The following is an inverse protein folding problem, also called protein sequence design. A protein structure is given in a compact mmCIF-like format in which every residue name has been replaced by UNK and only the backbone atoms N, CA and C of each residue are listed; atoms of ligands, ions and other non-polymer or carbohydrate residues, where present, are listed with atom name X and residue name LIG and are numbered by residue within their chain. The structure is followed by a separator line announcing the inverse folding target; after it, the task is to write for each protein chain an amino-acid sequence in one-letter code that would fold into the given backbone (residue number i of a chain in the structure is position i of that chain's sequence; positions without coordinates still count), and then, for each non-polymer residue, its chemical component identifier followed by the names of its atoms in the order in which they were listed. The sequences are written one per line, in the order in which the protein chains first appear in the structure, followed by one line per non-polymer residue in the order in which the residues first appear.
data_IF_018887986579
#
_entry.id   IF_018887986579
#
_cell.length_a   1.000
_cell.length_b   1.000
_cell.length_c   1.000
_cell.angle_alpha   90.00
_cell.angle_beta   90.00
_cell.angle_gamma   90.00
#
_symmetry.space_group_name_H-M   'P 1'
#
loop_
_entity.id
_entity.type
_entity.pdbx_description
1 polymer ?
#
# COMPACT_ATOMS: atom_id res chain seq x y z
N UNK A 1 10.23 -3.25 71.56
CA UNK A 1 11.05 -4.29 71.11
C UNK A 1 10.99 -4.79 69.85
N UNK A 2 11.92 -4.43 69.13
CA UNK A 2 12.35 -4.39 67.62
C UNK A 2 11.47 -6.13 66.86
N UNK A 3 10.85 -6.31 66.32
CA UNK A 3 11.78 -7.43 65.24
C UNK A 3 11.29 -6.71 63.51
N UNK A 4 12.27 -6.82 63.01
CA UNK A 4 12.67 -6.15 61.65
C UNK A 4 12.43 -6.62 60.68
N UNK A 5 11.53 -6.23 59.59
CA UNK A 5 11.09 -6.89 58.25
C UNK A 5 12.40 -7.78 57.64
N UNK A 6 12.28 -8.80 56.96
CA UNK A 6 13.18 -9.61 56.56
C UNK A 6 12.45 -9.82 55.14
N UNK A 7 12.52 -8.51 54.10
CA UNK A 7 12.07 -8.94 53.10
C UNK A 7 13.30 -9.73 52.06
N UNK A 8 12.33 -10.63 51.45
CA UNK A 8 13.30 -11.91 50.85
C UNK A 8 13.35 -11.23 49.72
N UNK A 9 14.32 -10.86 48.92
CA UNK A 9 14.26 -10.94 47.72
C UNK A 9 13.81 -11.35 46.72
N UNK A 10 13.11 -11.31 46.01
CA UNK A 10 12.33 -12.69 44.94
C UNK A 10 13.03 -11.51 43.54
N UNK A 11 14.35 -12.10 43.10
CA UNK A 11 14.87 -12.07 42.06
C UNK A 11 14.07 -12.46 40.91
N UNK A 12 13.03 -11.55 40.60
CA UNK A 12 12.32 -11.32 39.08
C UNK A 12 12.86 -12.08 37.79
N UNK A 13 13.20 -13.29 37.77
CA UNK A 13 14.34 -13.68 36.24
C UNK A 13 13.18 -13.45 35.28
N UNK A 14 14.35 -12.07 34.33
CA UNK A 14 13.52 -11.79 33.39
C UNK A 14 13.85 -12.77 32.00
N UNK A 15 12.58 -13.36 31.22
CA UNK A 15 12.99 -14.33 30.32
C UNK A 15 12.63 -13.22 29.01
N UNK A 16 13.47 -13.55 27.84
CA UNK A 16 12.65 -13.16 26.43
C UNK A 16 12.67 -14.08 25.58
N UNK A 17 11.25 -13.80 25.05
CA UNK A 17 10.83 -14.61 24.37
C UNK A 17 10.34 -14.09 22.73
N UNK A 18 10.47 -15.02 22.13
CA UNK A 18 10.52 -14.35 20.66
C UNK A 18 9.07 -14.69 20.39
N UNK A 19 8.56 -13.88 19.67
CA UNK A 19 7.28 -13.16 18.95
C UNK A 19 7.03 -14.71 17.63
N UNK A 20 8.01 -14.71 16.79
CA UNK A 20 7.82 -15.02 16.17
C UNK A 20 8.25 -16.59 16.29
N UNK A 21 8.59 -17.35 16.87
CA UNK A 21 8.59 -18.62 17.15
C UNK A 21 8.48 -19.20 18.79
N UNK A 22 8.67 -20.26 18.89
CA UNK A 22 8.94 -20.86 20.38
C UNK A 22 9.96 -20.85 21.09
N UNK A 23 10.95 -19.79 20.93
CA UNK A 23 12.00 -19.67 21.49
C UNK A 23 12.27 -18.37 22.55
N UNK A 24 12.42 -19.22 23.68
CA UNK A 24 12.34 -18.81 25.23
C UNK A 24 13.79 -18.69 25.89
N UNK A 25 14.50 -17.80 26.41
CA UNK A 25 15.62 -17.99 26.91
C UNK A 25 15.46 -16.72 28.20
N UNK A 26 16.12 -17.16 29.09
CA UNK A 26 17.16 -16.21 29.93
C UNK A 26 18.03 -15.23 30.25
N UNK A 27 18.70 -15.68 28.67
CA UNK A 27 20.12 -14.59 28.64
C UNK A 27 19.82 -13.95 27.61
N UNK A 28 19.94 -12.07 27.35
CA UNK A 28 19.93 -11.72 26.35
C UNK A 28 20.38 -11.74 24.99
N UNK A 29 21.86 -12.10 25.13
CA UNK A 29 22.68 -12.38 24.52
C UNK A 29 22.64 -13.62 23.61
N UNK A 30 22.07 -14.68 24.43
CA UNK A 30 21.35 -15.43 23.50
C UNK A 30 20.04 -15.20 23.08
N UNK A 31 19.41 -14.38 22.79
CA UNK A 31 18.32 -13.93 22.57
C UNK A 31 18.32 -13.13 21.40
N UNK A 32 19.42 -11.65 21.36
CA UNK A 32 20.14 -11.57 20.77
C UNK A 32 20.49 -12.19 19.04
N UNK A 33 21.43 -13.37 19.71
CA UNK A 33 22.00 -14.30 18.79
C UNK A 33 20.49 -15.08 17.55
N UNK A 34 19.64 -15.93 18.72
CA UNK A 34 18.65 -16.31 18.26
C UNK A 34 17.86 -15.34 17.22
N UNK A 35 17.62 -13.90 17.51
CA UNK A 35 17.49 -12.99 16.32
C UNK A 35 18.03 -13.12 14.87
N UNK A 36 19.07 -13.04 14.90
CA UNK A 36 20.44 -13.40 13.62
C UNK A 36 20.16 -14.55 13.26
N UNK A 37 20.02 -15.74 13.51
CA UNK A 37 19.96 -17.22 12.86
C UNK A 37 19.46 -17.03 11.73
N UNK A 38 19.89 -17.67 10.89
CA UNK A 38 19.27 -17.73 9.46
C UNK A 38 17.82 -18.66 9.73
N UNK A 39 17.71 -19.25 10.20
CA UNK A 39 16.16 -20.08 10.59
C UNK A 39 15.33 -19.16 10.93
N UNK A 40 15.80 -18.53 12.27
CA UNK A 40 14.47 -17.17 12.75
C UNK A 40 14.58 -16.22 11.41
N UNK A 41 15.74 -15.61 10.90
CA UNK A 41 15.70 -14.69 9.95
C UNK A 41 14.17 -15.23 8.74
N UNK A 42 14.26 -16.41 8.15
CA UNK A 42 13.59 -16.92 7.06
C UNK A 42 12.18 -17.14 7.90
N UNK A 43 12.01 -17.39 8.96
CA UNK A 43 10.75 -17.06 10.04
C UNK A 43 9.97 -16.06 9.62
N UNK A 44 10.80 -14.97 10.05
CA UNK A 44 10.39 -13.26 9.43
C UNK A 44 9.75 -12.88 8.21
N UNK A 45 10.74 -13.56 7.32
CA UNK A 45 11.04 -12.73 6.09
C UNK A 45 9.58 -13.50 5.11
N UNK A 46 8.77 -13.91 6.08
CA UNK A 46 7.53 -14.47 4.92
C UNK A 46 8.01 -15.47 3.23
N UNK A 47 8.75 -16.53 3.86
CA UNK A 47 9.23 -17.04 2.53
C UNK A 47 7.96 -18.01 2.46
N UNK A 48 6.92 -17.82 1.92
CA UNK A 48 6.64 -19.02 0.75
C UNK A 48 7.78 -19.37 0.44
N UNK A 49 7.58 -21.27 0.96
CA UNK A 49 8.38 -21.90 0.29
C UNK A 49 7.11 -22.41 -1.04
N UNK A 50 8.03 -22.20 -2.17
CA UNK A 50 7.11 -23.05 -3.18
C UNK A 50 7.34 -24.37 -2.81
N UNK A 51 6.78 -25.09 -2.06
CA UNK A 51 6.48 -26.70 -2.02
C UNK A 51 6.80 -27.48 -3.32
N UNK A 52 8.71 -27.60 -3.25
CA UNK A 52 9.19 -28.24 -4.72
C UNK A 52 8.24 -29.40 -4.93
N UNK A 53 7.35 -29.14 -5.55
CA UNK A 53 6.29 -30.49 -6.24
C UNK A 53 7.42 -30.91 -6.81
N UNK A 54 7.67 -32.31 -6.80
CA UNK A 54 8.27 -33.43 -7.96
C UNK A 54 7.24 -34.33 -9.14
N UNK A 55 6.92 -33.63 -10.23
CA UNK A 55 6.10 -34.33 -11.18
C UNK A 55 6.54 -35.59 -11.95
N UNK A 56 6.06 -36.57 -12.15
CA UNK A 56 6.59 -37.96 -12.70
C UNK A 56 6.03 -37.75 -13.97
N UNK A 57 6.85 -38.19 -14.87
CA UNK A 57 6.25 -38.15 -16.34
C UNK A 57 4.79 -38.23 -17.03
N UNK A 58 4.27 -39.37 -15.77
CA UNK A 58 2.77 -38.73 -15.81
C UNK A 58 1.74 -37.86 -15.59
N UNK A 59 2.07 -37.03 -15.20
CA UNK A 59 1.78 -35.65 -14.55
C UNK A 59 1.56 -35.53 -13.55
N UNK A 60 1.40 -36.89 -12.40
CA UNK A 60 1.47 -36.25 -10.64
C UNK A 60 2.43 -36.04 -10.33
N UNK A 61 1.76 -35.10 -9.18
CA UNK A 61 2.78 -34.29 -8.16
C UNK A 61 2.84 -34.63 -6.86
N UNK A 62 4.04 -34.91 -6.51
CA UNK A 62 4.26 -35.65 -5.04
C UNK A 62 5.07 -34.14 -4.65
N UNK A 63 4.90 -33.90 -2.85
CA UNK A 63 5.66 -33.62 -2.01
C UNK A 63 7.34 -33.75 -2.47
N UNK A 64 7.23 -34.83 -1.80
CA UNK A 64 8.56 -35.03 -1.41
C UNK A 64 9.10 -36.32 -2.22
N UNK A 65 10.68 -36.94 -2.65
CA UNK A 65 11.07 -37.68 -3.58
C UNK A 65 10.49 -39.23 -2.75
N UNK A 66 10.54 -39.52 -1.90
CA UNK A 66 9.93 -40.65 -1.36
C UNK A 66 8.56 -40.84 -2.08
N UNK A 67 7.87 -40.20 -1.73
CA UNK A 67 6.10 -40.21 -2.77
C UNK A 67 6.58 -40.96 -3.97
N UNK A 68 7.06 -40.03 -4.64
CA UNK A 68 7.41 -40.18 -5.98
C UNK A 68 8.21 -41.29 -6.45
N UNK A 69 8.89 -41.74 -5.58
CA UNK A 69 9.51 -43.39 -5.54
C UNK A 69 8.63 -44.29 -5.52
N UNK A 70 7.59 -44.34 -4.26
CA UNK A 70 6.59 -45.56 -4.31
C UNK A 70 5.49 -45.05 -5.22
N UNK A 71 5.41 -44.11 -5.60
CA UNK A 71 4.88 -43.82 -7.32
C UNK A 71 5.18 -44.74 -8.44
N UNK A 72 6.10 -44.28 -8.74
CA UNK A 72 6.96 -45.10 -9.71
C UNK A 72 7.06 -46.67 -9.91
N UNK A 73 7.04 -47.03 -8.47
CA UNK A 73 6.81 -48.22 -8.54
C UNK A 73 5.66 -49.22 -9.16
N UNK A 74 4.84 -47.96 -9.13
CA UNK A 74 3.10 -48.96 -9.59
C UNK A 74 2.86 -47.59 -10.62
N UNK A 75 3.63 -46.95 -11.21
CA UNK A 75 2.94 -46.13 -12.34
C UNK A 75 3.23 -47.05 -13.52
N UNK A 76 1.91 -46.92 -14.46
CA UNK A 76 1.78 -47.61 -15.42
C UNK A 76 1.85 -46.75 -16.43
N UNK A 77 2.71 -45.81 -16.66
CA UNK A 77 3.19 -44.84 -17.68
C UNK A 77 4.11 -44.91 -18.18
N UNK A 78 4.66 -45.28 -19.58
CA UNK A 78 4.97 -45.73 -20.44
C UNK A 78 5.45 -44.65 -21.50
N UNK A 79 6.48 -44.22 -21.33
CA UNK A 79 7.56 -43.31 -22.49
C UNK A 79 6.88 -43.80 -23.80
N UNK A 80 6.73 -42.99 -24.49
CA UNK A 80 6.40 -43.48 -26.25
C UNK A 80 8.37 -43.26 -26.63
N UNK A 81 8.83 -44.39 -26.73
CA UNK A 81 9.87 -44.64 -27.40
C UNK A 81 10.47 -44.17 -28.26
N UNK A 82 10.42 -42.43 -29.12
CA UNK A 82 11.31 -42.68 -30.56
C UNK A 82 11.98 -43.96 -30.93
N UNK A 83 12.62 -44.42 -31.81
CA UNK A 83 13.36 -45.51 -32.12
C UNK A 83 14.48 -44.46 -32.59
N UNK A 84 15.82 -44.82 -32.35
CA UNK A 84 17.00 -44.61 -32.17
C UNK A 84 17.61 -45.55 -33.20
N UNK A 85 17.84 -45.02 -34.64
CA UNK A 85 18.38 -45.90 -35.40
C UNK A 85 19.88 -45.55 -35.91
N UNK A 86 20.01 -46.65 -35.62
CA UNK A 86 21.97 -47.02 -35.69
C UNK A 86 22.18 -47.75 -36.92
N UNK A 87 22.99 -47.75 -37.63
CA UNK A 87 23.48 -47.60 -38.81
C UNK A 87 23.57 -49.13 -39.37
N UNK A 88 22.77 -49.82 -39.84
CA UNK A 88 22.78 -51.17 -39.94
C UNK A 88 23.27 -51.59 -41.69
N UNK A 89 24.41 -52.97 -41.71
CA UNK A 89 24.73 -53.05 -43.01
C UNK A 89 24.18 -54.71 -42.98
N UNK A 90 23.58 -54.54 -43.82
CA UNK A 90 23.53 -56.47 -44.97
C UNK A 90 23.34 -57.14 -44.03
N UNK A 91 22.79 -58.74 -44.50
CA UNK A 91 21.09 -58.97 -45.60
C UNK A 91 20.89 -59.77 -44.84
N UNK A 92 19.47 -60.16 -45.36
CA UNK A 92 18.69 -60.91 -46.47
C UNK A 92 17.09 -61.42 -46.29
N UNK A 93 16.47 -61.03 -47.34
CA UNK A 93 15.68 -61.59 -48.09
C UNK A 93 13.90 -61.08 -47.71
N UNK A 94 13.45 -60.57 -48.57
CA UNK A 94 11.98 -60.27 -49.08
C UNK A 94 11.12 -61.00 -49.24
N UNK A 95 9.64 -60.58 -49.57
CA UNK A 95 8.76 -59.43 -49.81
C UNK A 95 7.63 -59.66 -49.43
N UNK A 96 7.04 -58.02 -49.48
CA UNK A 96 6.42 -58.02 -50.43
C UNK A 96 5.92 -56.09 -50.56
N UNK A 97 5.51 -55.77 -51.30
CA UNK A 97 5.16 -54.58 -51.79
C UNK A 97 3.88 -54.24 -51.41
N UNK A 98 3.25 -52.65 -51.45
CA UNK A 98 3.12 -51.16 -52.37
C UNK A 98 2.52 -50.42 -51.53
N UNK A 99 2.64 -48.96 -52.18
CA UNK A 99 3.31 -48.25 -52.21
C UNK A 99 2.90 -46.94 -51.48
N UNK A 100 4.40 -46.13 -51.22
CA UNK A 100 4.28 -44.71 -51.10
C UNK A 100 3.92 -43.63 -52.04
N UNK A 101 3.05 -42.06 -51.21
CA UNK A 101 2.87 -41.00 -51.82
C UNK A 101 3.68 -40.92 -51.07
N UNK A 102 4.82 -39.77 -51.92
CA UNK A 102 5.67 -38.51 -51.44
C UNK A 102 5.12 -37.09 -50.95
N UNK A 103 5.80 -37.00 -49.70
CA UNK A 103 5.15 -35.64 -49.53
C UNK A 103 7.08 -35.10 -48.71
N UNK A 104 7.51 -34.30 -49.88
CA UNK A 104 8.94 -33.77 -50.13
C UNK A 104 8.83 -32.58 -49.01
N UNK A 105 9.78 -33.05 -47.90
CA UNK A 105 10.10 -32.41 -46.93
C UNK A 105 11.26 -30.52 -47.47
N UNK A 106 10.42 -29.32 -46.93
CA UNK A 106 10.42 -28.19 -46.93
C UNK A 106 12.14 -27.80 -45.66
N UNK A 107 13.35 -27.57 -45.88
CA UNK A 107 14.34 -27.37 -45.52
C UNK A 107 14.06 -25.74 -44.99
N UNK A 108 14.39 -25.64 -43.72
CA UNK A 108 14.12 -23.96 -43.35
C UNK A 108 15.43 -23.33 -44.07
N UNK A 109 15.26 -22.16 -43.99
CA UNK A 109 16.48 -21.31 -44.78
C UNK A 109 17.12 -20.43 -43.73
N UNK A 110 18.10 -21.15 -43.49
CA UNK A 110 19.55 -20.69 -42.73
C UNK A 110 19.77 -19.11 -42.72
N UNK A 111 19.95 -18.59 -43.65
CA UNK A 111 20.23 -17.47 -44.14
C UNK A 111 19.01 -16.68 -43.53
N UNK A 112 18.16 -16.96 -43.75
CA UNK A 112 16.64 -16.04 -43.18
C UNK A 112 16.95 -15.80 -41.81
N UNK A 113 17.44 -16.73 -40.75
CA UNK A 113 17.36 -16.60 -39.07
C UNK A 113 18.73 -16.06 -38.69
N UNK A 114 19.85 -15.92 -39.85
CA UNK A 114 21.44 -15.13 -39.31
C UNK A 114 20.60 -13.56 -39.84
N UNK A 115 20.00 -13.54 -40.73
CA UNK A 115 19.11 -12.22 -40.82
C UNK A 115 18.79 -11.30 -39.80
N UNK A 116 17.68 -12.10 -39.43
CA UNK A 116 16.95 -11.72 -37.99
C UNK A 116 17.67 -12.05 -36.50
N UNK A 117 18.82 -12.51 -36.83
CA UNK A 117 19.72 -12.47 -35.71
C UNK A 117 20.46 -10.87 -35.56
N UNK A 118 20.89 -10.73 -36.91
CA UNK A 118 21.37 -9.46 -37.30
C UNK A 118 20.90 -8.32 -36.64
N UNK A 119 19.43 -8.25 -37.43
CA UNK A 119 18.01 -6.97 -37.05
C UNK A 119 17.73 -7.04 -35.54
N UNK A 120 17.60 -8.29 -34.77
CA UNK A 120 18.01 -8.05 -33.17
C UNK A 120 18.92 -7.89 -32.56
N UNK A 121 20.15 -7.88 -32.88
CA UNK A 121 21.26 -7.15 -32.14
C UNK A 121 21.27 -5.31 -32.84
N UNK A 122 20.77 -5.05 -33.57
CA UNK A 122 20.43 -3.55 -33.86
C UNK A 122 19.47 -2.90 -33.24
N UNK A 123 18.20 -3.63 -33.14
CA UNK A 123 17.31 -3.45 -32.12
C UNK A 123 17.63 -3.67 -30.95
N UNK A 124 18.56 -4.17 -30.56
CA UNK A 124 19.43 -4.15 -29.07
C UNK A 124 20.12 -2.54 -28.78
N UNK A 125 20.26 -2.16 -29.88
CA UNK A 125 21.41 -0.75 -29.66
C UNK A 125 21.05 0.07 -29.26
N UNK A 126 19.33 0.23 -31.01
CA UNK A 126 18.76 1.67 -30.66
C UNK A 126 17.99 1.20 -29.07
N UNK A 127 17.61 0.39 -28.26
CA UNK A 127 16.90 0.38 -27.20
C UNK A 127 17.44 1.10 -26.26
N UNK A 128 18.75 0.68 -25.94
CA UNK A 128 20.07 1.27 -25.41
C UNK A 128 20.24 2.76 -25.78
N UNK A 129 20.86 3.15 -26.56
CA UNK A 129 20.61 4.33 -27.35
C UNK A 129 19.52 4.99 -26.81
N UNK A 130 18.10 4.85 -27.07
CA UNK A 130 16.38 5.48 -26.57
C UNK A 130 16.51 5.29 -24.90
N UNK A 131 17.10 4.54 -24.62
CA UNK A 131 16.99 4.44 -22.70
C UNK A 131 18.21 5.51 -22.17
N UNK A 132 19.30 5.73 -23.24
CA UNK A 132 20.09 6.92 -22.22
C UNK A 132 19.57 7.90 -23.09
N UNK A 133 18.64 8.42 -23.94
CA UNK A 133 18.67 9.67 -24.38
C UNK A 133 17.29 9.93 -23.34
N UNK A 134 16.06 9.12 -23.20
CA UNK A 134 15.30 9.14 -21.99
C UNK A 134 15.72 9.73 -20.51
N UNK A 135 16.75 8.58 -19.76
CA UNK A 135 17.41 9.01 -19.11
C UNK A 135 18.39 10.47 -18.89
N UNK A 136 19.00 11.25 -19.92
CA UNK A 136 18.74 12.31 -19.91
C UNK A 136 18.32 13.26 -20.02
N UNK A 137 16.70 12.94 -20.93
CA UNK A 137 15.86 14.02 -20.93
C UNK A 137 15.14 14.12 -19.36
N UNK A 138 15.21 12.92 -18.35
CA UNK A 138 14.76 13.32 -17.20
C UNK A 138 15.45 13.84 -16.48
N UNK A 139 16.81 13.92 -16.48
CA UNK A 139 17.80 14.52 -15.78
C UNK A 139 17.27 16.21 -16.30
N UNK A 140 17.29 16.71 -17.24
CA UNK A 140 17.04 17.68 -17.64
C UNK A 140 15.95 18.52 -16.86
N UNK A 141 14.99 17.98 -17.07
CA UNK A 141 13.05 17.84 -17.00
C UNK A 141 13.51 18.12 -15.05
N UNK A 142 14.02 17.16 -14.29
CA UNK A 142 14.70 17.50 -12.95
C UNK A 142 14.93 18.57 -12.51
N UNK A 143 16.10 19.09 -13.53
CA UNK A 143 16.83 20.41 -12.87
C UNK A 143 15.89 21.79 -13.20
N UNK A 144 14.93 21.56 -14.53
CA UNK A 144 14.01 22.35 -14.43
C UNK A 144 12.97 22.43 -13.60
N UNK A 145 12.89 21.51 -13.29
CA UNK A 145 11.94 21.42 -11.94
C UNK A 145 12.39 22.07 -10.38
N UNK A 146 13.48 22.08 -10.54
CA UNK A 146 13.96 22.75 -9.30
C UNK A 146 14.21 24.32 -9.38
N UNK A 147 14.35 24.30 -11.14
CA UNK A 147 14.87 26.10 -11.11
C UNK A 147 13.00 26.92 -11.08
N UNK A 148 12.26 25.86 -11.40
CA UNK A 148 10.62 26.44 -10.96
C UNK A 148 10.17 26.66 -9.76
N UNK A 149 10.23 25.41 -8.80
CA UNK A 149 10.72 25.62 -7.39
C UNK A 149 10.85 26.73 -6.36
N UNK A 150 12.19 27.46 -7.41
CA UNK A 150 13.22 28.23 -6.77
C UNK A 150 12.45 29.57 -7.16
N UNK A 151 11.82 29.86 -8.61
CA UNK A 151 11.18 30.78 -8.64
C UNK A 151 10.23 30.92 -8.42
N UNK A 152 9.19 30.07 -7.85
CA UNK A 152 8.31 30.25 -7.45
C UNK A 152 8.68 30.49 -5.39
N UNK A 153 9.43 30.25 -5.09
CA UNK A 153 10.01 30.49 -3.52
C UNK A 153 10.12 32.00 -3.53
N UNK A 154 10.57 32.70 -4.42
CA UNK A 154 11.19 34.15 -5.24
C UNK A 154 10.06 35.07 -5.07
N UNK A 155 8.98 34.21 -6.04
CA UNK A 155 8.02 34.94 -6.32
C UNK A 155 6.58 34.92 -5.10
N UNK A 156 6.73 34.24 -4.05
CA UNK A 156 6.68 34.23 -2.79
C UNK A 156 6.50 34.91 -2.10
N UNK A 157 8.13 35.24 -1.91
CA UNK A 157 8.64 36.04 -1.03
C UNK A 157 8.18 37.69 -1.62
N UNK A 158 8.07 37.60 -2.64
CA UNK A 158 7.94 39.36 -3.45
C UNK A 158 6.28 39.51 -3.22
N UNK A 159 5.77 38.79 -3.87
CA UNK A 159 3.83 38.83 -3.12
C UNK A 159 4.00 38.99 -1.55
N UNK A 160 4.51 38.16 -0.90
CA UNK A 160 4.26 38.47 0.38
C UNK A 160 4.96 40.08 1.12
N UNK A 161 6.11 40.63 0.58
CA UNK A 161 6.49 42.19 0.64
C UNK A 161 5.36 42.83 -0.01
N UNK A 162 4.94 42.98 -1.16
CA UNK A 162 3.54 43.62 -1.58
C UNK A 162 2.45 43.32 -0.86
N UNK A 163 2.02 42.63 -0.40
CA UNK A 163 1.49 42.39 0.99
C UNK A 163 1.20 43.31 2.22
N UNK A 164 2.45 43.05 2.56
CA UNK A 164 2.77 44.22 3.50
C UNK A 164 3.06 45.88 3.40
N UNK A 165 3.35 46.22 1.88
CA UNK A 165 3.13 47.60 1.31
C UNK A 165 1.88 48.08 1.34
N UNK A 166 0.66 47.47 1.13
CA UNK A 166 -0.15 47.40 0.84
C UNK A 166 -1.43 47.95 2.20
N UNK A 167 -0.39 47.43 2.92
CA UNK A 167 -1.08 47.50 4.49
C UNK A 167 -0.63 49.00 4.95
N UNK A 168 0.22 50.28 4.63
CA UNK A 168 0.85 51.23 4.98
C UNK A 168 0.18 51.93 4.50
N UNK A 169 -0.22 52.25 3.43
CA UNK A 169 -0.57 53.13 2.86
C UNK A 169 -2.11 54.06 3.16
N UNK A 170 -2.19 54.64 4.42
CA UNK A 170 -2.72 55.74 4.54
C UNK A 170 -2.99 56.95 3.95
N UNK A 171 -3.61 57.26 2.85
CA UNK A 171 -4.19 58.11 2.10
C UNK A 171 -4.68 58.97 2.48
N UNK A 172 -4.53 60.15 3.17
CA UNK A 172 -5.45 61.55 3.82
C UNK A 172 -5.83 61.89 2.24
N UNK A 173 -7.62 61.67 1.85
CA UNK A 173 -7.88 62.85 1.12
C UNK A 173 -9.69 62.86 1.17
N UNK A 174 -9.75 64.06 1.98
CA UNK A 174 -10.89 64.20 1.99
C UNK A 174 -11.78 64.28 0.55
N UNK A 175 -12.76 63.00 -0.09
CA UNK A 175 -14.08 63.52 -0.78
C UNK A 175 -15.16 61.98 -1.01
N UNK A 176 -16.30 62.45 -1.19
CA UNK A 176 -17.24 61.60 -0.83
C UNK A 176 -17.44 60.51 -2.38
N UNK A 177 -17.62 59.19 -1.78
CA UNK A 177 -19.30 58.28 -2.15
C UNK A 177 -18.32 56.66 -1.29
N UNK A 178 -18.80 56.20 -0.59
CA UNK A 178 -18.71 55.29 0.03
C UNK A 178 -19.38 54.41 -1.09
N UNK A 179 -18.97 53.98 -1.59
CA UNK A 179 -19.12 52.53 -2.46
C UNK A 179 -18.20 51.90 -1.48
N UNK A 180 -18.68 50.84 -0.57
CA UNK A 180 -18.38 49.93 0.57
C UNK A 180 -18.32 48.37 0.05
N UNK A 181 -17.02 48.28 -0.43
CA UNK A 181 -16.43 46.94 -1.41
C UNK A 181 -16.12 46.04 -0.14
N UNK A 182 -16.15 45.73 0.70
CA UNK A 182 -16.04 44.98 1.40
C UNK A 182 -15.43 43.52 1.31
N UNK A 183 -14.67 43.70 0.01
CA UNK A 183 -14.34 42.24 -0.67
C UNK A 183 -12.89 41.40 0.05
N UNK A 184 -13.02 41.90 1.40
CA UNK A 184 -11.41 41.11 1.88
C UNK A 184 -11.67 39.75 1.17
N UNK A 185 -10.57 39.52 0.18
CA UNK A 185 -10.37 38.47 -0.71
C UNK A 185 -9.81 37.22 0.33
N UNK A 186 -10.59 35.87 0.48
CA UNK A 186 -9.89 35.44 1.40
C UNK A 186 -8.47 34.57 1.04
N UNK A 187 -7.46 34.96 2.23
CA UNK A 187 -6.26 34.31 1.75
C UNK A 187 -5.82 32.88 2.26
N UNK A 188 -6.10 32.23 1.60
CA UNK A 188 -5.76 30.65 1.71
C UNK A 188 -4.27 30.35 2.52
N UNK A 189 -3.12 31.28 1.95
CA UNK A 189 -1.93 30.66 2.59
C UNK A 189 -1.72 31.26 3.77
N UNK A 190 -2.52 32.65 4.11
CA UNK A 190 -2.10 33.33 5.46
C UNK A 190 -3.26 32.63 6.65
N UNK A 191 -4.45 32.10 6.25
CA UNK A 191 -4.97 31.10 7.01
C UNK A 191 -4.76 30.00 6.88
N UNK A 192 -3.80 28.89 6.19
CA UNK A 192 -3.09 27.67 6.31
C UNK A 192 -1.93 28.07 7.12
N UNK A 193 -1.37 28.67 6.99
CA UNK A 193 0.25 29.38 7.90
C UNK A 193 0.51 30.11 8.75
N UNK A 194 -0.44 31.35 9.00
CA UNK A 194 -0.80 31.83 10.33
C UNK A 194 -1.96 30.96 10.96
N UNK A 195 -3.08 31.13 10.40
CA UNK A 195 -4.57 30.63 11.47
C UNK A 195 -4.51 29.04 12.02
N UNK A 196 -3.92 28.42 11.13
CA UNK A 196 -3.75 27.03 11.22
C UNK A 196 -2.29 26.67 11.76
N UNK A 197 -1.46 27.41 12.19
CA UNK A 197 -0.13 27.03 12.36
C UNK A 197 0.12 26.05 13.44
N UNK A 198 -0.76 26.26 14.50
CA UNK A 198 -0.43 25.03 15.58
C UNK A 198 -1.63 23.58 15.13
N UNK A 199 -1.54 23.36 13.93
CA UNK A 199 -2.75 22.78 13.31
C UNK A 199 -1.73 21.18 13.51
N UNK A 200 -3.09 20.04 14.00
CA UNK A 200 -1.85 19.06 14.35
C UNK A 200 -1.59 18.08 12.53
N UNK A 201 -0.52 17.47 12.94
CA UNK A 201 -0.29 16.60 11.67
C UNK A 201 -0.61 15.57 11.36
N UNK A 202 -0.96 15.27 10.48
CA UNK A 202 -1.96 13.98 9.70
C UNK A 202 -1.94 12.73 9.91
N UNK A 203 -0.72 12.29 10.43
CA UNK A 203 -0.11 11.40 10.80
C UNK A 203 -0.93 10.78 12.50
N UNK A 204 0.12 11.79 13.03
CA UNK A 204 -0.44 11.97 14.74
C UNK A 204 -2.39 11.86 14.83
N UNK A 205 -2.98 12.72 13.84
CA UNK A 205 -4.41 12.52 13.76
C UNK A 205 -4.39 11.17 13.56
N UNK A 206 -4.38 10.46 12.39
CA UNK A 206 -4.39 9.43 12.13
C UNK A 206 -3.87 8.05 13.74
N UNK A 207 -2.77 8.29 14.07
CA UNK A 207 -2.50 7.38 15.15
C UNK A 207 -3.67 7.83 16.44
N UNK A 208 -3.58 8.91 16.64
CA UNK A 208 -4.52 9.00 17.53
C UNK A 208 -6.57 8.47 17.89
N UNK A 209 -6.28 8.18 16.44
CA UNK A 209 -7.67 7.38 16.36
C UNK A 209 -7.85 5.68 17.00
N UNK A 210 -8.66 6.08 17.70
CA UNK A 210 -9.15 4.72 18.41
C UNK A 210 -10.72 4.68 17.90
N UNK A 211 -11.31 3.46 17.64
CA UNK A 211 -11.95 2.74 16.99
C UNK A 211 -13.35 2.21 18.06
N UNK A 212 -14.14 2.91 18.59
CA UNK A 212 -15.04 2.34 19.34
C UNK A 212 -16.00 0.93 18.72
N UNK A 213 -16.78 0.18 19.85
CA UNK A 213 -17.16 -0.63 18.90
C UNK A 213 -18.74 -0.33 18.77
N UNK A 214 -19.39 0.98 19.38
CA UNK A 214 -20.16 1.56 18.91
C UNK A 214 -20.35 1.93 17.47
N UNK A 215 -19.11 2.42 17.10
CA UNK A 215 -18.86 2.39 15.70
C UNK A 215 -18.42 1.72 14.44
N UNK A 216 -18.29 0.20 15.05
CA UNK A 216 -18.00 -0.71 14.51
C UNK A 216 -19.46 -1.14 14.62
N UNK A 217 -20.36 -1.00 15.16
CA UNK A 217 -21.76 -1.27 14.99
C UNK A 217 -22.61 -0.84 13.82
N UNK A 218 -22.07 0.86 13.95
CA UNK A 218 -22.77 1.53 12.43
C UNK A 218 -22.39 1.38 11.03
N UNK A 219 -20.94 0.72 11.18
CA UNK A 219 -20.19 0.34 10.45
C UNK A 219 -21.12 -0.58 9.60
N UNK A 220 -21.46 -1.87 10.51
CA UNK A 220 -22.04 -3.21 10.19
C UNK A 220 -23.61 -2.87 10.16
N UNK A 221 -24.70 -1.29 10.20
CA UNK A 221 -25.52 -0.86 10.15
C UNK A 221 -25.83 -0.25 8.43
N UNK A 222 -24.70 0.77 8.63
CA UNK A 222 -25.12 1.55 7.51
C UNK A 222 -23.91 1.31 6.71
N UNK A 223 -23.08 0.73 6.49
CA UNK A 223 -21.88 -0.04 5.49
C UNK A 223 -20.87 0.82 5.74
N UNK A 224 -19.86 0.71 5.09
CA UNK A 224 -18.38 0.97 5.01
C UNK A 224 -18.23 2.86 4.57
N UNK A 225 -19.03 3.67 3.56
CA UNK A 225 -18.76 4.70 3.12
C UNK A 225 -19.15 5.38 3.88
N UNK A 226 -20.41 5.46 5.04
CA UNK A 226 -20.89 5.85 5.98
C UNK A 226 -20.22 5.50 7.41
N UNK A 227 -20.47 4.94 8.07
CA UNK A 227 -19.39 4.37 8.87
C UNK A 227 -18.00 5.21 9.36
N UNK A 228 -17.04 4.49 8.22
CA UNK A 228 -15.73 5.00 8.13
C UNK A 228 -15.62 6.69 8.07
N UNK A 229 -16.79 7.37 7.09
CA UNK A 229 -16.76 8.59 7.47
C UNK A 229 -17.03 9.66 8.34
N UNK A 230 -17.95 9.01 9.25
CA UNK A 230 -17.92 9.02 10.48
C UNK A 230 -17.21 9.16 11.78
N UNK A 231 -16.50 8.21 11.44
CA UNK A 231 -15.39 7.92 12.19
C UNK A 231 -14.46 9.18 12.60
N UNK A 232 -14.15 9.26 11.10
CA UNK A 232 -12.90 10.48 10.47
C UNK A 232 -13.43 11.45 11.16
N UNK A 233 -14.93 12.52 10.57
CA UNK A 233 -15.80 13.80 10.51
C UNK A 233 -16.18 13.70 12.18
N UNK A 234 -16.24 12.98 13.15
CA UNK A 234 -16.78 12.92 14.03
C UNK A 234 -15.38 13.36 15.23
N UNK A 235 -13.90 12.61 14.73
CA UNK A 235 -12.65 12.97 15.71
C UNK A 235 -12.43 14.34 14.96
N UNK A 236 -12.75 15.04 13.52
CA UNK A 236 -12.52 16.26 13.20
C UNK A 236 -13.21 17.29 13.88
N UNK A 237 -14.55 16.90 14.32
CA UNK A 237 -15.73 17.83 14.84
C UNK A 237 -14.90 18.11 16.18
N UNK A 238 -14.48 17.12 16.81
CA UNK A 238 -13.65 17.27 17.86
C UNK A 238 -12.73 18.46 18.26
N UNK A 239 -12.43 18.85 17.23
CA UNK A 239 -11.21 19.40 17.41
C UNK A 239 -11.66 20.90 16.60
N UNK A 240 -11.25 22.06 17.13
CA UNK A 240 -11.59 23.57 16.36
C UNK A 240 -11.08 23.31 15.08
N UNK A 241 -11.58 24.58 14.23
CA UNK A 241 -11.21 24.03 12.72
C UNK A 241 -9.62 24.19 12.47
N UNK A 242 -8.99 25.45 13.73
CA UNK A 242 -7.72 25.62 13.21
C UNK A 242 -6.44 24.74 14.14
N UNK A 243 -7.29 24.15 14.53
CA UNK A 243 -6.55 22.69 14.65
C UNK A 243 -6.53 21.48 14.10
N UNK A 244 -7.43 21.65 13.35
CA UNK A 244 -7.31 19.93 11.96
C UNK A 244 -6.26 19.92 11.46
N UNK A 245 -6.24 18.47 11.25
CA UNK A 245 -5.00 18.39 9.97
C UNK A 245 -5.04 18.61 8.85
N UNK A 246 -6.33 18.66 8.09
CA UNK A 246 -7.06 18.43 7.30
C UNK A 246 -7.87 19.79 6.68
N UNK A 247 -7.98 20.20 5.57
CA UNK A 247 -9.24 21.21 4.80
C UNK A 247 -9.33 21.35 3.43
N UNK A 248 -10.93 21.46 3.46
CA UNK A 248 -10.80 21.06 1.69
C UNK A 248 -11.01 23.03 1.39
N UNK A 249 -10.33 23.13 0.60
CA UNK A 249 -10.72 24.96 -0.03
C UNK A 249 -11.24 25.32 -1.06
N UNK A 250 -11.86 23.96 -1.68
CA UNK A 250 -12.65 23.63 -2.83
C UNK A 250 -13.35 22.81 -3.15
N UNK A 251 -14.41 22.56 -2.79
CA UNK A 251 -15.70 21.62 -2.79
C UNK A 251 -15.96 20.91 -3.70
N UNK A 252 -15.95 22.26 -5.53
CA UNK A 252 -16.58 21.38 -6.51
C UNK A 252 -15.07 21.13 -7.35
N UNK A 253 -13.87 21.64 -6.89
CA UNK A 253 -12.93 20.89 -7.53
C UNK A 253 -12.01 19.49 -6.74
N UNK A 254 -12.47 19.33 -5.65
CA UNK A 254 -11.91 18.28 -4.32
C UNK A 254 -10.59 18.96 -3.50
N UNK A 255 -10.26 20.34 -3.77
CA UNK A 255 -9.44 20.23 -3.53
C UNK A 255 -8.86 20.66 -1.86
N UNK A 256 -8.10 19.92 -1.43
CA UNK A 256 -7.96 18.94 0.02
C UNK A 256 -6.21 19.78 0.05
N UNK A 257 -5.63 19.93 1.26
CA UNK A 257 -4.66 20.25 2.23
C UNK A 257 -4.49 19.55 3.32
N UNK A 258 -3.52 18.76 3.57
CA UNK A 258 -2.98 18.21 4.34
C UNK A 258 -1.95 18.50 5.52
N UNK A 259 -1.77 18.49 6.61
CA UNK A 259 -0.65 18.82 7.15
C UNK A 259 0.60 17.59 7.55
N UNK A 260 1.61 17.68 6.95
CA UNK A 260 2.69 16.57 6.98
C UNK A 260 4.15 17.66 7.50
N UNK A 261 4.63 16.59 8.63
CA UNK A 261 5.90 17.36 8.62
C UNK A 261 5.90 18.26 9.38
N UNK A 262 4.91 19.35 10.36
CA UNK A 262 4.45 20.78 10.26
C UNK A 262 4.33 21.60 9.32
N UNK A 263 4.38 20.92 7.81
CA UNK A 263 3.86 21.66 6.73
C UNK A 263 3.18 21.56 5.78
N UNK A 264 2.00 22.51 5.62
CA UNK A 264 0.64 22.58 4.56
C UNK A 264 0.81 21.87 3.17
N UNK A 265 0.72 20.51 2.63
CA UNK A 265 0.99 20.19 1.29
C UNK A 265 -0.34 19.78 0.73
N UNK A 266 -0.86 20.42 -0.52
CA UNK A 266 -1.89 20.13 -1.38
C UNK A 266 -2.20 18.50 -1.47
N UNK A 267 -2.92 18.08 -1.47
CA UNK A 267 -3.28 16.30 -1.83
C UNK A 267 -2.97 16.38 -3.09
N UNK A 268 -2.63 15.12 -3.95
CA UNK A 268 -1.88 14.72 -4.90
C UNK A 268 -3.44 14.40 -5.94
N UNK A 269 -3.29 14.15 -7.20
CA UNK A 269 -4.01 13.86 -8.28
C UNK A 269 -5.36 12.74 -7.19
N UNK A 270 -6.50 12.65 -7.53
CA UNK A 270 -7.40 11.99 -6.91
C UNK A 270 -7.73 11.43 -5.55
N UNK A 271 -7.00 12.77 -4.61
CA UNK A 271 -6.54 12.52 -3.60
C UNK A 271 -6.13 11.13 -2.64
N UNK A 272 -5.36 10.98 -3.00
CA UNK A 272 -4.11 9.70 -3.03
C UNK A 272 -3.92 10.15 -1.32
N UNK A 273 -3.58 11.08 -0.55
CA UNK A 273 -3.34 11.06 0.73
C UNK A 273 -4.17 10.74 1.73
N UNK A 274 -5.19 11.85 1.24
CA UNK A 274 -6.33 10.90 2.08
C UNK A 274 -6.98 9.68 1.88
N UNK A 275 -6.94 9.34 0.50
CA UNK A 275 -7.54 7.85 0.86
C UNK A 275 -6.64 6.95 1.51
N UNK A 276 -4.49 6.54 1.61
CA UNK A 276 -4.39 6.42 2.43
C UNK A 276 -4.73 6.43 4.08
N UNK A 277 -5.05 7.83 4.35
CA UNK A 277 -5.11 8.36 5.63
C UNK A 277 -6.53 7.33 5.85
N UNK A 278 -7.58 7.02 4.93
CA UNK A 278 -8.98 6.35 4.95
C UNK A 278 -8.54 4.76 5.31
N UNK A 279 -7.58 4.29 4.21
CA UNK A 279 -7.18 3.23 4.41
C UNK A 279 -6.52 2.79 5.67
N UNK A 280 -5.80 3.54 6.45
CA UNK A 280 -5.27 3.37 7.91
C UNK A 280 -6.35 3.30 8.98
N UNK A 281 -7.34 3.82 8.93
CA UNK A 281 -8.60 4.30 9.45
C UNK A 281 -9.15 2.88 9.34
N UNK A 282 -9.62 2.41 7.81
CA UNK A 282 -9.83 0.89 7.27
C UNK A 282 -9.24 -0.63 8.36
N UNK A 283 -7.74 -0.25 8.67
CA UNK A 283 -7.04 -1.31 9.41
C UNK A 283 -7.21 -1.10 10.77
N UNK A 284 -7.60 0.07 11.17
CA UNK A 284 -7.97 0.09 12.58
C UNK A 284 -9.22 -0.44 12.97
N UNK A 285 -10.33 -0.28 11.90
CA UNK A 285 -11.24 -1.12 12.20
C UNK A 285 -11.64 -2.30 12.26
N UNK A 286 -10.78 -3.04 11.49
CA UNK A 286 -10.41 -4.29 11.46
C UNK A 286 -9.87 -5.32 12.95
N UNK A 287 -8.93 -4.49 13.12
CA UNK A 287 -8.09 -4.81 14.51
C UNK A 287 -8.91 -4.41 15.61
N UNK A 288 -9.64 -3.45 15.62
CA UNK A 288 -10.69 -2.71 16.96
C UNK A 288 -12.00 -4.36 16.52
N UNK A 289 -12.07 -4.79 15.34
CA UNK A 289 -13.05 -5.73 15.64
C UNK A 289 -12.60 -7.27 15.81
N UNK A 290 -11.46 -7.21 16.05
CA UNK A 290 -10.08 -8.82 16.18
C UNK A 290 -10.39 -8.38 17.63
N UNK A 291 -10.11 -7.62 18.15
CA UNK A 291 -9.98 -7.63 19.64
C UNK A 291 -10.93 -7.80 20.55
N UNK A 292 -12.22 -6.91 19.72
CA UNK A 292 -13.76 -7.48 20.45
C UNK A 292 -14.08 -9.15 20.35
N UNK A 293 -13.25 -10.11 19.26
CA UNK A 293 -13.41 -11.33 18.74
C UNK A 293 -13.05 -12.14 20.38
N UNK A 294 -11.42 -11.38 20.69
CA UNK A 294 -10.40 -12.22 21.37
C UNK A 294 -11.62 -11.49 22.90
N UNK A 295 -12.24 -10.82 23.16
CA UNK A 295 -13.03 -10.57 24.49
C UNK A 295 -14.22 -11.05 24.28
N UNK A 296 -14.64 -11.49 23.26
CA UNK A 296 -16.40 -12.79 23.27
C UNK A 296 -15.85 -13.71 21.82
N UNK A 297 -14.95 -14.50 22.92
CA UNK A 297 -15.12 -16.14 22.14
C UNK A 297 -16.70 -16.88 21.54
N UNK A 298 -17.67 -16.43 21.96
CA UNK A 298 -18.90 -16.76 21.42
C UNK A 298 -19.15 -16.11 20.20
N UNK A 299 -18.10 -14.94 19.34
CA UNK A 299 -18.06 -14.54 18.05
C UNK A 299 -17.39 -15.99 16.67
N UNK A 300 -16.81 -16.52 17.59
CA UNK A 300 -16.42 -17.72 16.40
C UNK A 300 -17.54 -18.86 16.33
N UNK A 301 -18.54 -18.82 17.36
CA UNK A 301 -19.94 -19.56 16.97
C UNK A 301 -20.73 -18.83 15.78
N UNK A 302 -20.86 -19.55 14.31
CA UNK A 302 -21.77 -18.96 13.44
C UNK A 302 -23.58 -18.47 13.75
N UNK A 303 -23.60 -19.36 14.35
CA UNK A 303 -25.03 -19.29 15.23
C UNK A 303 -25.56 -18.63 16.12
N UNK A 304 -24.30 -18.37 16.94
CA UNK A 304 -24.47 -17.11 18.17
C UNK A 304 -25.05 -15.79 17.70
N UNK A 305 -26.07 -14.94 18.49
CA UNK A 305 -26.59 -13.65 17.91
C UNK A 305 -24.94 -12.94 17.81
N UNK A 306 -24.18 -13.32 18.68
CA UNK A 306 -22.71 -12.51 18.63
C UNK A 306 -21.84 -12.81 16.89
N UNK A 307 -21.98 -13.98 16.79
CA UNK A 307 -21.28 -14.48 15.63
C UNK A 307 -22.09 -13.78 14.61
N UNK A 308 -23.41 -13.94 14.28
CA UNK A 308 -24.25 -13.61 13.52
C UNK A 308 -23.81 -11.71 13.42
N UNK A 309 -23.87 -10.86 14.82
CA UNK A 309 -23.66 -9.63 14.42
C UNK A 309 -21.74 -9.45 14.04
N UNK A 310 -20.78 -10.12 14.55
CA UNK A 310 -19.53 -10.30 13.90
C UNK A 310 -19.12 -10.49 12.32
N UNK A 311 -20.26 -11.18 11.80
CA UNK A 311 -19.97 -11.53 10.44
C UNK A 311 -20.43 -10.21 9.88
N UNK A 312 -21.84 -9.68 9.99
CA UNK A 312 -22.33 -8.50 9.74
C UNK A 312 -21.44 -7.46 9.41
N UNK A 313 -20.65 -7.00 10.51
CA UNK A 313 -19.63 -5.87 10.99
C UNK A 313 -18.33 -6.52 10.01
N UNK A 314 -18.12 -7.76 9.70
CA UNK A 314 -16.59 -7.69 8.97
C UNK A 314 -16.99 -7.77 7.76
N UNK A 315 -18.01 -8.39 7.30
CA UNK A 315 -18.23 -8.29 5.80
C UNK A 315 -18.26 -6.39 5.37
N UNK A 316 -19.29 -6.13 6.29
CA UNK A 316 -18.99 -4.24 5.96
C UNK A 316 -18.13 -3.82 5.83
N UNK A 317 -16.73 -4.20 6.62
CA UNK A 317 -15.50 -3.60 7.02
C UNK A 317 -14.64 -3.96 6.02
N UNK A 318 -14.67 -4.44 5.27
CA UNK A 318 -14.04 -5.58 4.37
C UNK A 318 -14.52 -4.91 3.12
N UNK A 319 -16.00 -3.84 2.76
CA UNK A 319 -16.25 -3.07 1.59
C UNK A 319 -15.30 -2.17 1.00
N UNK A 320 -13.98 -2.00 1.80
CA UNK A 320 -13.39 -1.24 1.36
C UNK A 320 -12.96 -1.20 -0.31
N UNK A 321 -13.24 -0.63 -1.47
CA UNK A 321 -12.86 -0.50 -2.70
C UNK A 321 -12.31 0.72 -3.46
N UNK A 322 -12.11 0.86 -4.55
CA UNK A 322 -11.64 2.27 -5.07
C UNK A 322 -12.91 3.52 -4.86
N UNK A 323 -14.36 2.88 -5.31
CA UNK A 323 -15.17 3.57 -6.01
C UNK A 323 -15.46 3.75 -4.14
N UNK A 324 -15.88 3.36 -3.26
CA UNK A 324 -16.13 3.07 -1.78
C UNK A 324 -14.94 4.26 -1.02
N UNK A 325 -14.09 4.55 -1.03
CA UNK A 325 -12.98 5.18 -0.32
C UNK A 325 -13.30 6.55 -1.47
N UNK A 326 -13.30 6.57 -2.79
CA UNK A 326 -14.28 7.99 -3.00
C UNK A 326 -15.33 8.22 -2.52
N UNK A 327 -16.23 8.06 -1.98
CA UNK A 327 -17.66 8.39 -1.81
C UNK A 327 -17.46 8.95 -0.07
N UNK A 328 -16.45 8.29 0.55
CA UNK A 328 -15.77 8.29 1.74
C UNK A 328 -15.12 10.03 1.79
N UNK A 329 -14.28 9.92 0.69
CA UNK A 329 -13.07 11.30 0.79
C UNK A 329 -14.73 12.82 0.18
N UNK A 330 -15.94 12.09 -0.31
CA UNK A 330 -16.22 13.14 -0.69
C UNK A 330 -17.49 13.57 0.59
N UNK A 331 -17.70 12.32 1.37
CA UNK A 331 -18.67 12.56 2.50
C UNK A 331 -17.71 13.47 3.77
N UNK A 332 -16.25 13.01 3.63
CA UNK A 332 -15.55 14.03 5.09
C UNK A 332 -15.14 15.64 3.57
N UNK A 333 -14.83 15.89 2.55
CA UNK A 333 -14.71 17.33 1.95
C UNK A 333 -16.35 17.70 2.56
N UNK A 334 -17.08 17.53 2.55
CA UNK A 334 -18.15 18.28 2.14
C UNK A 334 -18.10 18.97 3.53
N UNK A 335 -17.52 18.16 5.04
CA UNK A 335 -18.01 18.81 6.30
C UNK A 335 -16.48 19.24 6.67
N UNK A 336 -15.96 19.08 5.82
CA UNK A 336 -14.14 20.31 5.99
C UNK A 336 -13.59 21.15 5.62
N UNK A 337 -14.99 21.54 4.06
CA UNK A 337 -14.41 22.92 3.47
C UNK A 337 -14.57 23.97 4.53
N UNK A 338 -13.90 24.86 4.29
CA UNK A 338 -13.79 26.27 4.85
C UNK A 338 -14.62 27.03 4.22
N UNK A 339 -15.31 27.56 5.14
CA UNK A 339 -16.12 28.98 5.05
C UNK A 339 -15.36 29.92 4.77
N UNK A 340 -15.66 30.67 3.55
CA UNK A 340 -14.96 31.72 2.64
C UNK A 340 -15.55 32.98 3.44
N UNK A 341 -16.77 32.99 3.87
CA UNK A 341 -17.38 33.99 3.96
C UNK A 341 -17.68 34.11 5.37
N UNK A 342 -17.00 33.61 6.08
CA UNK A 342 -16.04 34.35 7.99
C UNK A 342 -14.57 35.14 7.95
#
# INVERSE_FOLDING_TARGET
MDNTENAKNSKTTKYYNCECCDFITKRKNDYNRHLLTAKHKATIEGNIKAEKRIICNCGKEYKNRHGLSRHKKNCDYKPIEEPIIEPVREPTQEPTQEPTQNLTMIEPNINMIIEIIKENQEFKKLIIEQSKQLFEQNNKVSEQNKQVIELHKENNILINKLVEKESIMTINNNNNNTTNNNNQKFNLNFFLNETCKDAMNMKEFIDNIKVTFEELLVIGNTGFVNGVSDIFINRLKDMEVTKRPIHCTDLKRETIYLKEDNEWNKDEKENKKLKDAIEKVEYKNFHSLNEWCEENPETRISSSDKGELYMKIFEKTLDGDEKTREKVVKNITKKITIDKDQ
#
